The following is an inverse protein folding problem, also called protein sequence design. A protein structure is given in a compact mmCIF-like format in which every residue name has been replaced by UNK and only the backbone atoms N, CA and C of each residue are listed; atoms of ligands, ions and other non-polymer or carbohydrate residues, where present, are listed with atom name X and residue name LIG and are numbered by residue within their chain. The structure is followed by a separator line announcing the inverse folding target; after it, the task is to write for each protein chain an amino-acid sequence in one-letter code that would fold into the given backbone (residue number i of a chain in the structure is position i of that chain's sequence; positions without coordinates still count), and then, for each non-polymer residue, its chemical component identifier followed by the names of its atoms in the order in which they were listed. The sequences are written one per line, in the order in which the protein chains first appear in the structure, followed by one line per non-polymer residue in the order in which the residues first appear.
data_IF_665051567816
#
_entry.id   IF_665051567816
#
_cell.length_a   1.000
_cell.length_b   1.000
_cell.length_c   1.000
_cell.angle_alpha   90.00
_cell.angle_beta   90.00
_cell.angle_gamma   90.00
#
_symmetry.space_group_name_H-M   'P 1'
#
loop_
_entity.id
_entity.type
_entity.pdbx_description
1 polymer ?
#
# COMPACT_ATOMS: atom_id res chain seq x y z
N UNK A 1 -32.98 -5.91 -11.59
CA UNK A 1 -32.23 -6.62 -11.82
C UNK A 1 -30.88 -6.09 -12.42
N UNK A 2 -30.66 -4.96 -13.11
CA UNK A 2 -29.55 -4.85 -13.97
C UNK A 2 -28.42 -3.80 -12.80
N UNK A 3 -29.30 -3.40 -11.45
CA UNK A 3 -28.21 -2.24 -10.93
C UNK A 3 -27.10 -3.50 -10.09
N UNK A 4 -27.63 -4.94 -9.86
CA UNK A 4 -26.59 -5.64 -8.49
C UNK A 4 -25.70 -5.90 -9.59
N UNK A 5 -26.17 -6.84 -10.50
CA UNK A 5 -24.94 -6.74 -11.48
C UNK A 5 -23.62 -6.18 -11.25
N UNK A 6 -24.04 -4.72 -11.54
CA UNK A 6 -23.30 -3.29 -12.16
C UNK A 6 -22.46 -3.53 -10.48
N UNK A 7 -23.30 -3.56 -9.29
CA UNK A 7 -22.72 -2.88 -7.67
C UNK A 7 -21.69 -4.34 -7.79
N UNK A 8 -21.76 -5.27 -7.91
CA UNK A 8 -20.89 -6.26 -7.73
C UNK A 8 -19.60 -7.00 -8.72
N UNK A 9 -19.95 -5.94 -9.79
CA UNK A 9 -18.72 -5.84 -10.50
C UNK A 9 -18.28 -4.83 -10.53
N UNK A 10 -18.29 -3.53 -9.58
CA UNK A 10 -17.68 -2.44 -9.36
C UNK A 10 -16.86 -2.61 -7.97
N UNK A 11 -16.90 -3.68 -7.28
CA UNK A 11 -16.70 -4.04 -6.39
C UNK A 11 -15.53 -5.36 -6.38
N UNK A 12 -15.49 -6.45 -7.26
CA UNK A 12 -14.40 -6.87 -8.11
C UNK A 12 -13.62 -6.14 -8.80
N UNK A 13 -14.14 -5.26 -9.67
CA UNK A 13 -12.80 -4.03 -10.27
C UNK A 13 -11.85 -3.09 -9.22
N UNK A 14 -13.14 -3.03 -8.15
CA UNK A 14 -12.04 -2.02 -7.09
C UNK A 14 -11.01 -2.98 -6.73
N UNK A 15 -10.96 -4.44 -6.19
CA UNK A 15 -10.29 -5.31 -6.07
C UNK A 15 -9.19 -5.99 -6.25
N UNK A 16 -9.75 -5.53 -7.93
CA UNK A 16 -8.30 -6.23 -8.38
C UNK A 16 -7.53 -4.96 -9.36
N UNK A 17 -7.54 -3.77 -8.95
CA UNK A 17 -7.12 -2.17 -9.51
C UNK A 17 -6.46 -2.14 -7.70
N UNK A 18 -6.61 -2.57 -6.73
CA UNK A 18 -6.25 -2.19 -5.35
C UNK A 18 -5.10 -3.26 -5.46
N UNK A 19 -5.50 -4.93 -5.49
CA UNK A 19 -4.34 -5.59 -5.70
C UNK A 19 -3.43 -5.11 -6.74
N UNK A 20 -3.18 -5.03 -8.00
CA UNK A 20 -2.41 -4.26 -8.79
C UNK A 20 -1.46 -3.07 -7.79
N UNK A 21 -2.04 -1.96 -7.31
CA UNK A 21 -1.39 -1.15 -6.41
C UNK A 21 -0.84 -1.92 -5.34
N UNK A 22 -1.07 -2.77 -4.88
CA UNK A 22 -0.49 -3.74 -3.73
C UNK A 22 0.39 -4.32 -3.99
N UNK A 23 0.39 -5.17 -5.59
CA UNK A 23 1.69 -5.71 -5.84
C UNK A 23 2.89 -4.60 -6.20
N UNK A 24 2.23 -3.56 -7.16
CA UNK A 24 3.10 -2.02 -7.43
C UNK A 24 3.85 -1.58 -6.34
N UNK A 25 3.20 -1.55 -5.57
CA UNK A 25 3.66 -0.90 -3.78
C UNK A 25 5.14 -1.82 -2.88
N UNK A 26 4.43 -3.07 -2.95
CA UNK A 26 5.69 -4.36 -3.19
C UNK A 26 6.91 -4.27 -3.46
N UNK A 27 6.69 -4.29 -5.34
CA UNK A 27 8.03 -4.22 -6.25
C UNK A 27 8.43 -2.61 -5.70
N UNK A 28 8.09 -1.75 -5.46
CA UNK A 28 8.71 -0.60 -5.45
C UNK A 28 9.46 -0.78 -4.15
N UNK A 29 8.74 -1.17 -3.10
CA UNK A 29 9.47 -1.36 -1.59
C UNK A 29 10.48 -2.31 -1.81
N UNK A 30 10.94 -3.80 -2.94
CA UNK A 30 11.68 -4.55 -2.73
C UNK A 30 12.98 -4.03 -3.61
N UNK A 31 12.90 -2.77 -4.63
CA UNK A 31 13.57 -2.19 -5.41
C UNK A 31 13.98 -0.83 -4.75
N UNK A 32 13.40 -0.15 -3.75
CA UNK A 32 14.23 0.83 -2.77
C UNK A 32 14.99 0.23 -1.83
N UNK A 33 14.89 -1.09 -1.42
CA UNK A 33 15.69 -1.85 -0.24
C UNK A 33 16.89 -2.65 -1.01
N UNK A 34 16.08 -2.87 -2.07
CA UNK A 34 18.02 -3.40 -2.90
C UNK A 34 18.92 -2.06 -3.57
N UNK A 35 18.17 -1.24 -4.06
CA UNK A 35 18.83 -0.14 -4.07
C UNK A 35 19.67 0.72 -3.14
N UNK A 36 19.32 0.29 -1.99
CA UNK A 36 20.11 0.34 -0.64
C UNK A 36 21.11 0.01 -0.13
N UNK A 37 20.92 -1.63 -0.68
CA UNK A 37 21.81 -2.31 -1.01
C UNK A 37 23.19 -1.91 -1.31
N UNK A 38 22.93 -2.01 -2.74
CA UNK A 38 23.26 -1.50 -3.85
C UNK A 38 24.50 -0.22 -3.73
N UNK A 39 23.83 0.73 -2.82
CA UNK A 39 24.19 1.84 -2.32
C UNK A 39 25.43 1.44 -1.38
N UNK A 40 25.13 0.63 -0.45
CA UNK A 40 25.91 0.50 0.96
C UNK A 40 27.01 0.06 0.39
N UNK A 41 26.77 -0.94 -0.94
CA UNK A 41 28.41 -1.67 -1.66
C UNK A 41 29.02 -0.76 -1.98
N UNK A 42 28.38 0.32 -2.51
CA UNK A 42 29.24 1.38 -3.22
C UNK A 42 29.80 1.89 -2.44
N UNK A 43 29.47 2.45 -0.93
CA UNK A 43 30.08 3.19 0.08
C UNK A 43 31.45 2.55 0.57
N UNK A 44 31.07 1.26 0.65
CA UNK A 44 32.07 0.59 1.71
C UNK A 44 33.56 0.45 0.25
N UNK A 45 32.87 0.13 -0.46
CA UNK A 45 34.24 -0.18 -2.01
C UNK A 45 34.86 1.53 -2.16
N UNK A 46 33.89 2.55 -2.26
CA UNK A 46 34.56 4.12 -2.00
C UNK A 46 35.52 4.06 -0.79
N UNK A 47 35.19 4.10 0.39
CA UNK A 47 35.83 3.80 1.66
C UNK A 47 36.82 3.34 1.41
N UNK A 48 37.57 1.47 1.03
CA UNK A 48 38.42 1.08 0.86
C UNK A 48 39.61 1.82 -0.23
N UNK A 49 38.54 2.64 -1.22
CA UNK A 49 39.93 2.93 -1.92
C UNK A 49 40.44 3.95 -1.67
N UNK A 50 39.41 5.17 -0.78
CA UNK A 50 40.27 6.64 0.26
C UNK A 50 40.71 5.82 1.01
N UNK A 51 41.06 4.97 2.02
CA UNK A 51 41.89 4.12 2.82
C UNK A 51 42.97 3.69 1.96
N UNK A 52 43.03 3.17 0.83
CA UNK A 52 43.92 2.81 0.07
C UNK A 52 44.77 4.10 -0.35
N UNK A 53 44.56 4.97 -1.24
CA UNK A 53 44.85 6.20 -1.58
C UNK A 53 45.44 7.06 -0.21
N UNK A 54 44.87 7.02 1.05
CA UNK A 54 45.78 7.98 2.11
C UNK A 54 46.99 6.97 2.89
N UNK A 55 46.88 5.63 2.23
CA UNK A 55 48.42 4.75 2.69
C UNK A 55 49.17 5.43 1.66
N UNK A 56 48.68 5.38 0.79
CA UNK A 56 49.92 5.66 -0.67
C UNK A 56 50.61 6.69 -0.56
N UNK A 57 49.44 8.23 0.16
CA UNK A 57 49.73 9.35 0.13
C UNK A 57 50.71 9.29 1.30
N UNK A 58 50.42 9.18 2.49
CA UNK A 58 51.25 9.03 3.74
C UNK A 58 52.66 7.95 3.14
N UNK A 59 52.55 6.90 2.75
CA UNK A 59 53.98 6.26 2.16
C UNK A 59 54.49 7.41 0.93
N UNK A 60 53.80 8.16 0.01
CA UNK A 60 54.60 8.87 -0.74
C UNK A 60 55.29 10.34 -0.26
N UNK A 61 54.86 10.21 1.08
CA UNK A 61 55.09 12.05 1.63
C UNK A 61 56.20 11.48 2.23
N UNK A 62 56.81 10.41 2.86
CA UNK A 62 58.17 9.97 3.89
C UNK A 62 57.80 10.59 4.92
N UNK A 63 56.55 11.26 5.48
CA UNK A 63 56.92 11.39 7.25
C UNK A 63 56.57 10.36 7.33
N UNK A 64 57.18 9.87 8.27
CA UNK A 64 57.00 8.64 9.63
C UNK A 64 55.44 9.05 10.69
N UNK A 65 54.66 9.39 9.82
CA UNK A 65 53.23 9.49 10.67
C UNK A 65 53.23 7.76 11.03
N UNK A 66 53.81 7.72 12.37
CA UNK A 66 54.06 6.28 13.02
C UNK A 66 52.73 5.49 12.96
N UNK A 67 52.60 4.22 12.80
CA UNK A 67 51.95 3.09 12.47
C UNK A 67 50.59 3.25 13.12
N UNK A 68 50.29 3.85 14.14
CA UNK A 68 49.04 4.93 15.41
C UNK A 68 48.46 5.63 14.25
N UNK A 69 48.54 6.38 13.05
CA UNK A 69 48.66 7.94 12.98
C UNK A 69 47.65 6.96 11.85
N UNK A 70 48.14 6.05 10.97
CA UNK A 70 47.64 5.71 9.54
C UNK A 70 46.98 4.69 9.62
N UNK A 71 46.84 3.74 10.79
CA UNK A 71 45.95 2.76 11.67
C UNK A 71 44.26 3.41 11.93
N UNK A 72 44.51 4.70 12.55
CA UNK A 72 43.70 5.77 13.10
C UNK A 72 42.95 6.18 12.11
N UNK A 73 43.65 6.65 10.92
CA UNK A 73 42.78 7.45 9.43
C UNK A 73 41.98 6.24 8.54
N UNK A 74 42.64 4.93 8.84
CA UNK A 74 41.79 3.95 7.87
C UNK A 74 40.86 3.74 8.50
N UNK A 75 40.98 3.09 10.11
CA UNK A 75 39.73 2.62 10.80
C UNK A 75 38.67 4.28 10.80
N UNK A 76 39.13 4.97 10.63
CA UNK A 76 38.12 6.30 10.51
C UNK A 76 37.33 6.24 9.64
N UNK A 77 38.34 5.96 8.68
CA UNK A 77 37.31 5.95 6.75
C UNK A 77 36.65 4.74 6.90
N UNK A 78 36.99 3.67 7.16
CA UNK A 78 36.35 2.13 7.41
C UNK A 78 34.94 2.56 8.13
N UNK A 79 35.69 3.06 9.32
CA UNK A 79 34.13 3.06 10.20
C UNK A 79 32.89 4.30 9.95
N UNK A 80 33.41 5.39 9.09
CA UNK A 80 32.80 6.29 8.89
C UNK A 80 31.77 5.60 7.36
N UNK A 81 32.54 4.90 7.06
CA UNK A 81 31.72 4.37 5.80
C UNK A 81 30.63 2.91 6.26
N UNK A 82 31.14 2.13 6.56
CA UNK A 82 30.06 1.49 7.57
C UNK A 82 29.09 2.16 8.22
N UNK A 83 29.39 2.82 8.74
CA UNK A 83 28.22 3.37 9.56
C UNK A 83 27.02 3.96 8.55
N UNK A 84 27.60 5.09 7.40
CA UNK A 84 26.98 5.73 6.41
C UNK A 84 26.32 4.82 5.76
N UNK A 85 26.56 2.90 5.32
CA UNK A 85 26.49 1.86 4.98
C UNK A 85 25.21 1.48 5.18
N UNK A 86 25.42 1.46 6.85
CA UNK A 86 24.18 0.49 7.53
C UNK A 86 23.09 1.80 7.75
N UNK A 87 23.07 2.87 7.67
CA UNK A 87 22.23 3.86 7.89
C UNK A 87 21.90 4.20 6.12
N UNK A 88 22.47 3.35 5.29
CA UNK A 88 21.77 3.34 4.09
C UNK A 88 20.60 3.00 4.07
N UNK A 89 21.47 1.35 4.15
CA UNK A 89 20.55 -0.10 4.34
C UNK A 89 19.39 0.10 5.15
N UNK A 90 19.33 0.85 6.62
CA UNK A 90 18.27 1.53 7.52
C UNK A 90 17.07 1.92 6.73
N UNK A 91 17.35 2.58 5.98
CA UNK A 91 16.57 3.83 5.14
C UNK A 91 15.76 2.92 4.31
N UNK A 92 16.53 2.77 3.24
CA UNK A 92 16.01 2.23 2.64
C UNK A 92 15.29 0.68 3.17
N UNK A 93 15.45 -0.12 4.23
CA UNK A 93 14.03 -1.04 4.92
C UNK A 93 13.37 -0.06 5.73
N UNK A 94 13.32 0.91 5.96
CA UNK A 94 12.39 1.58 6.80
C UNK A 94 11.51 2.14 5.49
N UNK A 95 11.97 2.60 4.75
CA UNK A 95 10.81 2.87 3.16
C UNK A 95 10.41 1.86 2.41
N UNK A 96 11.03 0.22 2.75
CA UNK A 96 10.32 -1.13 1.97
C UNK A 96 9.40 -1.28 3.27
N UNK A 97 9.45 -1.42 4.26
CA UNK A 97 8.18 -1.53 5.28
C UNK A 97 7.18 -0.68 4.96
N UNK A 98 7.14 0.90 5.13
CA UNK A 98 6.69 1.82 4.60
C UNK A 98 5.49 1.20 3.34
N UNK A 99 6.45 1.06 2.34
CA UNK A 99 5.43 0.18 0.83
C UNK A 99 4.80 -0.69 1.27
N UNK A 100 5.20 -1.66 1.95
CA UNK A 100 4.60 -2.76 2.53
C UNK A 100 3.30 -2.08 3.28
N UNK A 101 3.26 -1.31 3.75
CA UNK A 101 2.03 -1.18 4.74
C UNK A 101 1.14 -0.21 4.20
N UNK A 102 1.81 0.56 2.49
CA UNK A 102 0.57 1.21 1.64
C UNK A 102 0.13 -0.21 1.02
N UNK A 103 0.75 -0.98 0.58
CA UNK A 103 -0.17 -2.01 0.10
C UNK A 103 -0.99 -3.14 0.83
N UNK A 104 -0.54 -3.03 1.90
CA UNK A 104 -1.27 -3.55 2.97
C UNK A 104 -3.00 -2.73 3.40
N UNK A 105 -2.80 -1.63 2.89
CA UNK A 105 -4.14 -0.78 3.49
C UNK A 105 -4.43 -1.00 1.64
N UNK A 106 -3.92 -0.88 0.48
CA UNK A 106 -4.54 -1.45 -0.51
C UNK A 106 -5.40 -2.36 -0.48
N UNK A 107 -4.61 -3.73 -0.40
CA UNK A 107 -5.38 -5.07 -0.33
C UNK A 107 -6.79 -4.82 0.78
N UNK A 108 -6.29 -3.78 1.53
CA UNK A 108 -7.45 -3.71 2.97
C UNK A 108 -8.75 -2.74 2.36
N UNK A 109 -8.87 -2.10 1.55
CA UNK A 109 -9.29 -0.78 1.14
C UNK A 109 -9.98 -1.90 -0.43
N UNK A 110 -9.97 -2.18 -0.85
CA UNK A 110 -10.12 -3.25 -1.64
C UNK A 110 -11.18 -4.36 -1.36
N UNK A 111 -10.81 -5.36 -0.23
CA UNK A 111 -11.85 -5.91 0.31
C UNK A 111 -13.19 -4.78 1.46
N UNK A 112 -12.21 -3.74 1.88
CA UNK A 112 -13.79 -3.24 2.55
C UNK A 112 -14.17 -3.04 1.04
N UNK A 113 -13.75 -2.00 -0.12
CA UNK A 113 -14.71 -2.10 -1.41
C UNK A 113 -15.70 -3.18 -1.74
N UNK A 114 -15.26 -4.28 -1.43
CA UNK A 114 -15.92 -5.64 -1.91
C UNK A 114 -17.10 -5.96 -1.05
N UNK A 115 -16.70 -5.71 0.23
CA UNK A 115 -17.73 -5.94 1.01
C UNK A 115 -19.12 -5.02 1.23
N UNK A 116 -18.53 -3.66 1.15
CA UNK A 116 -19.33 -2.39 1.01
C UNK A 116 -20.44 -2.63 0.21
N UNK A 117 -19.76 -3.24 -1.28
CA UNK A 117 -20.58 -3.45 -2.77
C UNK A 117 -21.70 -4.54 -2.37
N UNK A 118 -21.21 -5.25 -1.95
CA UNK A 118 -22.03 -6.64 -1.38
C UNK A 118 -22.92 -6.13 -0.49
N UNK A 119 -22.73 -5.55 0.62
CA UNK A 119 -23.95 -5.08 1.95
C UNK A 119 -25.11 -4.11 1.16
N UNK A 120 -24.13 -3.17 -0.13
CA UNK A 120 -25.29 -2.48 -0.32
C UNK A 120 -26.29 -2.96 -1.10
N UNK A 121 -25.63 -4.13 -2.32
CA UNK A 121 -26.57 -5.04 -3.21
C UNK A 121 -27.78 -5.83 -2.22
N UNK A 122 -27.45 -6.46 -0.98
CA UNK A 122 -28.47 -6.77 -0.01
C UNK A 122 -29.32 -5.68 0.21
N UNK A 123 -28.78 -4.24 1.21
CA UNK A 123 -29.64 -3.32 1.56
C UNK A 123 -31.14 -3.07 0.36
N UNK A 124 -30.24 -2.73 -1.10
CA UNK A 124 -31.12 -2.65 -2.60
C UNK A 124 -32.04 -3.76 -2.53
N UNK A 125 -31.36 -4.99 -2.31
CA UNK A 125 -32.44 -6.09 -2.75
C UNK A 125 -33.65 -6.25 -1.39
N UNK A 126 -33.53 -5.93 -0.14
CA UNK A 126 -34.31 -5.78 0.77
C UNK A 126 -35.38 -4.85 1.06
N UNK A 127 -34.51 -3.59 0.39
CA UNK A 127 -34.94 -1.76 0.56
C UNK A 127 -36.38 -1.84 -1.25
N UNK A 128 -36.09 -2.74 -2.17
CA UNK A 128 -36.48 -2.83 -3.08
C UNK A 128 -37.68 -3.93 -2.62
N UNK A 129 -37.62 -5.04 -2.12
CA UNK A 129 -38.95 -6.11 -1.25
C UNK A 129 -39.46 -5.56 -0.43
N UNK A 130 -38.95 -4.46 0.22
CA UNK A 130 -39.96 -4.25 0.97
C UNK A 130 -40.54 -2.74 0.64
N UNK A 131 -40.02 -2.06 -0.43
CA UNK A 131 -41.14 -1.01 -1.41
C UNK A 131 -42.14 -2.36 -2.03
N UNK A 132 -41.81 -2.79 -2.76
CA UNK A 132 -42.51 -3.66 -3.62
C UNK A 132 -43.77 -4.53 -2.85
N UNK A 133 -43.14 -4.55 -1.79
CA UNK A 133 -44.14 -5.11 -0.75
C UNK A 133 -44.81 -4.43 -0.10
N UNK A 134 -44.80 -3.35 0.24
CA UNK A 134 -45.61 -2.17 0.44
C UNK A 134 -46.58 -1.45 -0.45
N UNK A 135 -45.89 -1.51 -1.71
CA UNK A 135 -46.51 -1.42 -2.75
C UNK A 135 -47.80 -2.13 -2.76
N UNK A 136 -47.47 -3.27 -3.15
CA UNK A 136 -48.69 -4.69 -3.23
C UNK A 136 -49.59 -3.93 -2.27
N UNK A 137 -49.68 -4.11 -0.76
CA UNK A 137 -50.15 -3.86 0.18
C UNK A 137 -51.04 -2.54 0.41
N UNK A 138 -50.07 -1.47 0.10
CA UNK A 138 -50.82 -0.34 -0.11
C UNK A 138 -51.43 -0.12 -1.31
N UNK A 139 -51.88 -0.57 -2.75
CA UNK A 139 -52.66 -0.73 -3.81
C UNK A 139 -53.52 -1.87 -3.27
N UNK A 140 -53.56 -2.85 -2.38
CA UNK A 140 -54.37 -3.81 -1.98
C UNK A 140 -55.71 -3.23 -0.91
N UNK A 141 -54.69 -2.51 -0.22
CA UNK A 141 -55.55 -1.65 0.97
C UNK A 141 -56.49 -0.32 0.45
N UNK A 142 -55.94 0.39 -0.80
CA UNK A 142 -56.61 1.20 -1.52
C UNK A 142 -57.47 0.64 -2.46
N UNK A 143 -57.59 -0.62 -2.60
CA UNK A 143 -58.58 -1.09 -3.51
C UNK A 143 -59.55 -1.95 -2.80
N UNK A 144 -59.68 -1.77 -1.68
CA UNK A 144 -60.86 -2.66 -0.10
C UNK A 144 -61.29 -1.55 -0.10
N UNK A 145 -61.46 0.16 -0.22
CA UNK A 145 -61.78 1.23 -0.19
C UNK A 145 -63.24 1.76 -1.00
N UNK A 146 -63.28 0.80 -1.74
CA UNK A 146 -65.09 1.53 -2.58
C UNK A 146 -65.66 0.07 -2.91
N UNK A 147 -66.24 -0.16 -2.08
CA UNK A 147 -67.29 -0.89 -2.02
C UNK A 147 -68.24 -0.69 -0.99
N UNK A 148 -69.43 0.37 -1.28
CA UNK A 148 -70.76 0.73 -0.80
C UNK A 148 -71.45 1.67 -2.07
N UNK A 149 -72.28 1.91 -2.59
CA UNK A 149 -73.29 0.64 -3.04
C UNK A 149 -74.18 1.27 -3.80
N UNK A 150 -74.48 0.24 -5.20
CA UNK A 150 -75.42 0.85 -6.53
C UNK A 150 -76.87 0.51 -5.52
N UNK A 151 -77.48 1.80 -5.74
CA UNK A 151 -78.96 1.94 -6.04
C UNK A 151 -80.41 1.91 -5.12
N UNK A 152 -80.87 2.69 -4.84
CA UNK A 152 -82.17 3.18 -4.52
C UNK A 152 -82.43 4.18 -4.40
N UNK A 153 -83.70 4.81 -4.96
CA UNK A 153 -84.78 5.83 -4.87
C UNK A 153 -85.19 6.60 -3.64
N UNK A 154 -85.01 7.33 -3.45
CA UNK A 154 -86.87 8.00 -2.51
C UNK A 154 -86.63 9.64 -2.99
#
# INVERSE_FOLDING_TARGET
MYSVYSTQQAGKQAQLNANAQSDQAQADADTAASAAVVQADRIRRLARNQASEANAALAASGVEVGAGTAININEEIIGNAEEDAALTIFNGRNQQARLYNDADNYQLAGRQARSAANSQSIGTVLSSGSQLGMSWKASAAGRNGTVSSVGGNA
#
